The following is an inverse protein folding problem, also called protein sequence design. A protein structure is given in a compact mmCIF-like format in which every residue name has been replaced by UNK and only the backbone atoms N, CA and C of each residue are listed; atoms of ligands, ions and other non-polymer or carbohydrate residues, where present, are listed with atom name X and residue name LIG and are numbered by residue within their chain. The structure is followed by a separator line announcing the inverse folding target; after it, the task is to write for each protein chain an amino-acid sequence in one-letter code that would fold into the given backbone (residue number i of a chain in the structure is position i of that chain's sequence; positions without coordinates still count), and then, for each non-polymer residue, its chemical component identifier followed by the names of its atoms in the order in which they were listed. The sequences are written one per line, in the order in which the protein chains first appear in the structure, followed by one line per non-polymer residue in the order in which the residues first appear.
data_IF_623616393455
#
_entry.id   IF_623616393455
#
_cell.length_a   1.000
_cell.length_b   1.000
_cell.length_c   1.000
_cell.angle_alpha   90.00
_cell.angle_beta   90.00
_cell.angle_gamma   90.00
#
_symmetry.space_group_name_H-M   'P 1'
#
loop_
_entity.id
_entity.type
_entity.pdbx_description
1 polymer ?
#
# COMPACT_ATOMS: atom_id res chain seq x y z
N UNK A 1 -33.45 -2.99 -7.73
CA UNK A 1 -32.67 -1.90 -7.10
C UNK A 1 -32.64 -1.73 -5.98
N UNK A 2 -31.52 -1.14 -5.62
CA UNK A 2 -31.69 -0.69 -4.01
C UNK A 2 -30.90 -2.09 -3.46
N UNK A 3 -30.49 -3.15 -3.74
CA UNK A 3 -29.43 -4.00 -2.96
C UNK A 3 -27.98 -3.98 -4.42
N UNK A 4 -26.92 -3.83 -3.48
CA UNK A 4 -25.72 -4.11 -4.35
C UNK A 4 -24.98 -5.30 -3.57
N UNK A 5 -23.99 -5.72 -4.17
CA UNK A 5 -23.05 -7.13 -4.13
C UNK A 5 -21.73 -6.49 -4.36
N UNK A 6 -20.58 -6.61 -3.84
CA UNK A 6 -18.93 -6.21 -4.31
C UNK A 6 -18.34 -6.76 -3.07
N UNK A 7 -17.27 -6.49 -3.82
CA UNK A 7 -15.96 -6.78 -3.33
C UNK A 7 -15.31 -5.72 -2.97
N UNK A 8 -14.19 -5.81 -1.58
CA UNK A 8 -13.91 -4.99 -1.21
C UNK A 8 -12.11 -5.80 -1.09
N UNK A 9 -11.54 -4.94 -0.22
CA UNK A 9 -9.83 -5.07 0.05
C UNK A 9 -9.42 -5.64 -1.45
N UNK A 10 -8.25 -6.89 -0.65
CA UNK A 10 -7.65 -7.84 -1.55
C UNK A 10 -7.82 -8.58 -2.97
N UNK A 11 -9.70 -9.21 -2.89
CA UNK A 11 -10.80 -9.12 -4.06
C UNK A 11 -10.93 -7.95 -4.87
N UNK A 12 -10.93 -6.81 -4.55
CA UNK A 12 -11.31 -5.45 -5.47
C UNK A 12 -10.06 -5.15 -6.20
N UNK A 13 -8.73 -5.06 -5.58
CA UNK A 13 -7.55 -5.14 -5.96
C UNK A 13 -7.38 -6.08 -7.28
N UNK A 14 -8.05 -7.27 -7.36
CA UNK A 14 -7.07 -8.10 -7.74
C UNK A 14 -5.71 -8.81 -7.88
N UNK A 15 -5.71 -8.74 -6.50
CA UNK A 15 -4.46 -9.14 -5.43
C UNK A 15 -5.16 -10.66 -4.47
N UNK A 16 -5.91 -11.31 -5.26
CA UNK A 16 -6.73 -12.48 -4.41
C UNK A 16 -5.37 -13.96 -4.53
N UNK A 17 -4.59 -14.09 -3.56
CA UNK A 17 -4.23 -15.20 -3.67
C UNK A 17 -4.58 -16.75 -3.44
N UNK A 18 -4.08 -18.06 -4.01
CA UNK A 18 -5.06 -18.94 -3.37
C UNK A 18 -5.60 -19.71 -2.75
N UNK A 19 -4.94 -19.21 -1.91
CA UNK A 19 -6.01 -19.52 -0.38
C UNK A 19 -6.73 -18.20 0.65
N UNK A 20 -6.61 -17.22 -0.28
CA UNK A 20 -6.99 -15.70 0.22
C UNK A 20 -8.47 -16.19 0.77
N UNK A 21 -8.95 -15.29 2.11
CA UNK A 21 -10.28 -15.16 1.90
C UNK A 21 -11.06 -14.33 1.19
N UNK A 22 -12.38 -14.29 0.86
CA UNK A 22 -13.11 -13.47 0.08
C UNK A 22 -13.87 -12.86 0.73
N UNK A 23 -12.94 -11.02 0.52
CA UNK A 23 -13.74 -10.32 1.34
C UNK A 23 -15.23 -9.65 0.87
N UNK A 24 -16.31 -9.63 0.80
CA UNK A 24 -17.21 -9.79 0.19
C UNK A 24 -18.60 -8.78 1.10
N UNK A 25 -19.36 -7.86 0.74
CA UNK A 25 -20.22 -6.96 1.48
C UNK A 25 -21.78 -6.83 0.38
N UNK A 26 -22.92 -6.93 0.99
CA UNK A 26 -23.90 -6.67 0.58
C UNK A 26 -23.97 -5.51 0.67
N UNK A 27 -24.85 -4.25 0.49
CA UNK A 27 -25.26 -3.02 0.05
C UNK A 27 -26.46 -3.51 0.09
N UNK A 28 -27.70 -2.72 0.96
CA UNK A 28 -28.69 -2.15 0.62
C UNK A 28 -29.22 -1.10 1.45
N UNK A 29 -30.58 -0.59 0.61
CA UNK A 29 -31.14 0.34 1.18
C UNK A 29 -32.18 0.52 1.94
N UNK A 30 -32.67 0.81 3.36
CA UNK A 30 -33.52 0.61 4.06
C UNK A 30 -34.94 0.25 3.26
N UNK A 31 -35.92 -0.69 3.99
CA UNK A 31 -36.74 -0.79 3.75
C UNK A 31 -37.17 -1.00 2.03
N UNK A 32 -36.14 -2.00 1.45
CA UNK A 32 -35.64 -2.79 0.22
C UNK A 32 -36.13 -3.87 0.17
N UNK A 33 -36.06 -4.78 1.56
CA UNK A 33 -36.37 -6.05 2.27
C UNK A 33 -36.59 -6.06 3.66
N UNK A 34 -37.47 -6.73 4.30
CA UNK A 34 -37.09 -7.07 5.42
C UNK A 34 -36.02 -7.95 6.13
N UNK A 35 -36.23 -8.33 7.23
CA UNK A 35 -34.98 -8.90 8.08
C UNK A 35 -34.66 -10.43 7.33
N UNK A 36 -36.15 -11.14 6.88
CA UNK A 36 -36.37 -12.44 6.38
C UNK A 36 -36.13 -12.30 4.99
N UNK A 37 -35.78 -11.60 4.45
CA UNK A 37 -35.69 -11.45 2.75
C UNK A 37 -34.56 -11.60 2.82
N UNK A 38 -33.60 -10.45 3.58
CA UNK A 38 -32.21 -10.26 3.76
C UNK A 38 -31.77 -11.39 3.95
N UNK A 39 -31.96 -12.15 5.18
CA UNK A 39 -31.70 -13.08 5.96
C UNK A 39 -31.94 -14.41 4.47
N UNK A 40 -32.41 -14.02 3.73
CA UNK A 40 -32.94 -15.52 2.82
C UNK A 40 -31.86 -15.28 1.27
N UNK A 41 -31.62 -14.33 1.24
CA UNK A 41 -30.81 -13.93 0.42
C UNK A 41 -29.33 -13.46 0.33
N UNK A 42 -28.61 -13.47 1.66
CA UNK A 42 -27.49 -13.77 2.20
C UNK A 42 -27.21 -15.35 2.40
N UNK A 43 -27.77 -16.20 2.72
CA UNK A 43 -27.66 -17.75 2.67
C UNK A 43 -27.75 -18.21 0.98
N UNK A 44 -28.57 -17.66 0.34
CA UNK A 44 -28.57 -17.90 -1.44
C UNK A 44 -27.31 -17.55 -1.77
N UNK A 45 -26.36 -16.65 -1.16
CA UNK A 45 -24.84 -16.30 -1.88
C UNK A 45 -24.04 -16.59 -0.80
N UNK A 46 -24.46 -16.90 0.58
CA UNK A 46 -22.97 -17.03 1.17
C UNK A 46 -22.62 -19.35 1.37
N UNK A 47 -23.82 -19.76 1.04
CA UNK A 47 -24.01 -21.07 1.18
C UNK A 47 -23.07 -21.74 0.06
N UNK A 48 -23.55 -21.57 -1.48
CA UNK A 48 -22.88 -22.14 -2.47
C UNK A 48 -21.10 -21.78 -2.48
N UNK A 49 -20.55 -20.67 -1.73
CA UNK A 49 -19.60 -20.46 -1.44
C UNK A 49 -18.80 -21.18 -0.58
N UNK A 50 -19.18 -21.16 0.53
CA UNK A 50 -19.02 -22.10 2.04
C UNK A 50 -18.78 -23.61 1.32
N UNK A 51 -19.78 -23.70 0.78
CA UNK A 51 -19.89 -25.38 0.24
C UNK A 51 -19.08 -25.65 -0.64
N UNK A 52 -18.49 -24.86 -1.61
CA UNK A 52 -17.41 -25.09 -2.45
C UNK A 52 -16.00 -24.84 -1.42
N UNK A 53 -16.12 -24.69 0.05
CA UNK A 53 -14.53 -24.96 0.73
C UNK A 53 -13.84 -23.33 0.41
N UNK A 54 -14.73 -22.47 0.05
CA UNK A 54 -14.06 -20.64 -0.08
C UNK A 54 -14.29 -20.52 1.28
N UNK A 55 -13.09 -19.47 1.87
CA UNK A 55 -13.18 -18.83 3.35
C UNK A 55 -13.98 -17.61 2.98
N UNK A 56 -14.37 -17.38 3.78
CA UNK A 56 -15.60 -15.70 3.73
C UNK A 56 -15.50 -15.30 4.73
N UNK A 57 -14.50 -13.91 4.56
CA UNK A 57 -15.40 -12.62 5.12
C UNK A 57 -16.50 -11.77 4.31
N UNK A 58 -17.10 -12.45 4.94
CA UNK A 58 -18.84 -11.55 4.30
C UNK A 58 -19.54 -10.12 5.88
N UNK A 59 -20.45 -9.48 4.96
CA UNK A 59 -21.13 -8.37 5.80
C UNK A 59 -22.23 -8.17 4.95
N UNK A 60 -23.44 -7.57 5.57
CA UNK A 60 -24.47 -7.38 5.14
C UNK A 60 -24.60 -5.97 6.20
N UNK A 61 -25.02 -4.95 5.13
CA UNK A 61 -24.80 -3.51 6.02
C UNK A 61 -25.91 -2.28 4.54
N UNK A 62 -26.58 -1.35 5.46
CA UNK A 62 -26.79 -0.42 4.92
C UNK A 62 -26.02 0.69 4.65
N UNK A 63 -25.94 1.55 3.72
CA UNK A 63 -24.89 2.76 3.63
C UNK A 63 -24.05 3.30 4.47
N UNK A 64 -25.31 3.79 5.47
CA UNK A 64 -24.90 4.20 6.47
C UNK A 64 -24.00 3.52 7.59
N UNK A 65 -24.37 2.44 7.89
CA UNK A 65 -23.63 1.30 8.11
C UNK A 65 -22.47 1.27 7.73
N UNK A 66 -22.14 0.62 6.53
CA UNK A 66 -20.47 1.08 5.81
C UNK A 66 -20.08 2.49 6.47
N UNK A 67 -20.49 3.52 6.24
CA UNK A 67 -20.18 4.67 6.77
C UNK A 67 -19.47 4.75 8.04
N UNK A 68 -20.31 4.29 8.74
CA UNK A 68 -20.02 4.60 10.36
C UNK A 68 -18.66 2.95 10.89
N UNK A 69 -18.87 2.21 10.35
CA UNK A 69 -17.63 1.15 10.45
C UNK A 69 -16.27 1.49 10.25
N UNK A 70 -16.57 2.17 8.60
CA UNK A 70 -14.98 2.94 8.07
C UNK A 70 -14.62 4.10 9.11
N UNK A 71 -15.83 4.88 9.52
CA UNK A 71 -15.39 6.01 10.50
C UNK A 71 -14.51 5.77 12.10
N UNK A 72 -14.86 4.45 12.57
CA UNK A 72 -14.08 4.11 13.87
C UNK A 72 -13.32 2.86 13.90
N UNK A 73 -13.56 2.58 12.76
CA UNK A 73 -12.28 0.94 12.47
C UNK A 73 -11.10 1.28 11.15
N UNK A 74 -10.06 1.43 11.33
CA UNK A 74 -8.84 1.83 10.40
C UNK A 74 -9.00 0.66 9.72
N UNK A 75 -8.68 -0.49 9.85
CA UNK A 75 -8.91 -1.68 8.87
C UNK A 75 -9.83 -1.68 7.72
N UNK A 76 -11.53 -1.46 8.69
CA UNK A 76 -12.29 -1.49 7.83
C UNK A 76 -12.34 -0.57 6.81
N UNK A 77 -11.99 0.69 7.48
CA UNK A 77 -11.62 1.54 6.48
C UNK A 77 -10.87 1.53 5.23
N UNK A 78 -9.51 1.38 5.12
CA UNK A 78 -8.69 1.08 4.64
C UNK A 78 -9.20 -0.05 3.27
N UNK A 79 -10.11 -1.17 3.90
CA UNK A 79 -10.59 -2.63 2.74
C UNK A 79 -11.63 -1.46 1.86
N UNK A 80 -12.25 -0.66 2.56
CA UNK A 80 -13.45 0.02 1.96
C UNK A 80 -12.67 1.06 0.87
N UNK A 81 -11.51 1.10 0.68
CA UNK A 81 -11.14 1.98 -0.23
C UNK A 81 -10.72 1.62 -1.83
N UNK A 82 -10.96 0.06 -1.63
CA UNK A 82 -11.02 -0.78 -2.75
C UNK A 82 -12.17 -1.18 -3.01
N UNK A 83 -13.31 -0.72 -3.46
CA UNK A 83 -14.48 -1.51 -3.81
C UNK A 83 -14.69 -1.67 -5.33
N UNK A 84 -15.40 -2.86 -5.46
CA UNK A 84 -15.25 -3.13 -6.92
C UNK A 84 -16.56 -4.07 -7.23
N UNK A 85 -18.00 -3.42 -7.38
CA UNK A 85 -19.32 -4.14 -8.36
C UNK A 85 -18.73 -5.29 -8.29
N UNK A 86 -19.89 -6.73 -8.07
CA UNK A 86 -20.18 -7.52 -8.64
C UNK A 86 -21.07 -7.50 -9.37
N UNK A 87 -22.63 -7.82 -8.56
CA UNK A 87 -23.81 -7.25 -9.25
C UNK A 87 -24.75 -6.60 -8.54
N UNK A 88 -26.18 -6.41 -8.83
CA UNK A 88 -27.30 -5.84 -8.15
C UNK A 88 -26.70 -4.22 -8.22
N UNK A 89 -27.12 -3.51 -7.22
CA UNK A 89 -27.66 -1.96 -7.78
C UNK A 89 -25.83 -1.24 -7.76
N UNK A 90 -24.85 -1.58 -8.92
CA UNK A 90 -24.43 -0.76 -9.15
C UNK A 90 -23.76 0.94 -8.31
N UNK A 91 -25.10 1.72 -9.22
CA UNK A 91 -24.99 3.02 -8.44
C UNK A 91 -24.88 3.02 -6.91
N UNK A 92 -25.43 2.33 -6.11
CA UNK A 92 -26.01 2.28 -5.04
C UNK A 92 -24.42 2.10 -4.19
N UNK A 93 -23.64 0.35 -5.01
CA UNK A 93 -22.41 0.37 -4.64
C UNK A 93 -21.23 1.59 -4.67
N UNK A 94 -21.47 2.22 -5.85
CA UNK A 94 -20.23 3.20 -6.19
C UNK A 94 -20.94 4.96 -5.76
N UNK A 95 -21.91 4.91 -5.20
CA UNK A 95 -22.10 6.21 -3.87
C UNK A 95 -21.53 5.88 -2.80
N UNK A 96 -21.36 4.87 -2.31
CA UNK A 96 -20.92 4.34 -0.84
C UNK A 96 -19.27 4.40 -0.85
N UNK A 97 -19.13 4.01 -1.49
CA UNK A 97 -17.78 3.89 -1.48
C UNK A 97 -17.11 5.33 -2.01
N UNK A 98 -17.76 5.89 -2.84
CA UNK A 98 -17.49 7.79 -3.23
C UNK A 98 -17.60 8.19 -1.64
N UNK A 99 -18.68 8.47 -0.99
CA UNK A 99 -19.08 8.74 0.00
C UNK A 99 -17.62 8.55 0.99
N UNK A 100 -17.56 7.02 1.37
CA UNK A 100 -16.32 6.86 2.06
C UNK A 100 -15.13 7.06 1.86
N UNK A 101 -14.68 7.40 0.66
CA UNK A 101 -14.09 7.99 0.32
C UNK A 101 -13.66 9.49 0.53
N UNK A 102 -14.75 10.27 0.04
CA UNK A 102 -14.53 11.62 0.49
C UNK A 102 -14.56 11.87 2.67
N UNK A 103 -15.23 10.69 2.86
CA UNK A 103 -15.11 10.85 4.49
C UNK A 103 -13.64 10.47 5.00
N UNK A 104 -12.88 10.00 4.37
CA UNK A 104 -11.40 8.99 4.37
C UNK A 104 -10.56 10.53 4.26
N UNK A 105 -10.96 11.16 2.98
CA UNK A 105 -10.12 12.89 2.58
C UNK A 105 -10.09 13.77 3.74
N UNK A 106 -11.64 13.69 4.21
CA UNK A 106 -12.26 14.82 5.05
C UNK A 106 -11.00 14.41 5.98
N UNK A 107 -11.14 13.45 7.00
CA UNK A 107 -10.76 12.93 8.01
C UNK A 107 -8.90 13.26 7.87
N UNK A 108 -8.53 12.97 6.83
CA UNK A 108 -7.19 12.58 6.40
C UNK A 108 -5.94 13.36 7.53
N UNK A 109 -5.96 14.40 7.83
CA UNK A 109 -5.37 14.96 8.99
C UNK A 109 -5.44 13.93 10.62
N UNK A 110 -6.44 14.05 10.88
CA UNK A 110 -6.86 13.39 11.85
C UNK A 110 -6.39 11.76 11.81
N UNK A 111 -6.59 10.69 11.31
CA UNK A 111 -6.04 9.84 10.53
C UNK A 111 -4.60 9.58 10.34
N UNK A 112 -3.74 10.55 10.05
CA UNK A 112 -2.80 10.11 9.62
C UNK A 112 -1.81 9.74 10.95
N UNK A 113 -1.90 10.49 11.86
CA UNK A 113 -1.23 9.24 13.16
C UNK A 113 -1.56 8.41 13.38
N UNK A 114 -3.02 7.61 13.38
CA UNK A 114 -3.35 6.29 13.24
C UNK A 114 -2.70 5.36 12.88
N UNK A 115 -2.52 5.69 11.34
CA UNK A 115 -1.69 4.88 10.40
C UNK A 115 -0.38 4.63 10.67
N UNK A 116 0.30 5.69 11.07
CA UNK A 116 1.54 5.68 11.04
C UNK A 116 1.90 5.05 13.11
N UNK A 117 1.42 4.99 13.52
CA UNK A 117 1.35 4.37 14.56
C UNK A 117 0.87 2.74 14.79
N UNK A 118 0.30 2.58 13.69
CA UNK A 118 -0.47 1.00 13.42
C UNK A 118 0.67 0.63 12.40
N UNK A 119 1.26 0.89 11.84
CA UNK A 119 2.52 0.76 10.80
C UNK A 119 3.74 0.55 11.95
N UNK A 120 4.06 1.60 12.83
CA UNK A 120 5.74 1.56 13.92
C UNK A 120 4.50 0.27 14.93
N UNK A 121 3.39 0.01 15.19
CA UNK A 121 2.73 -1.39 16.42
C UNK A 121 3.60 -2.71 15.56
N UNK A 122 2.97 -2.71 14.01
CA UNK A 122 3.28 -4.09 13.67
C UNK A 122 4.96 -4.28 13.36
N UNK A 123 5.73 -3.02 13.35
CA UNK A 123 7.53 -3.40 12.99
C UNK A 123 7.74 -3.72 14.39
N UNK A 124 7.25 -3.32 15.53
CA UNK A 124 7.70 -3.71 16.47
C UNK A 124 7.39 -5.32 17.17
N UNK A 125 6.21 -5.49 16.55
CA UNK A 125 6.03 -7.04 16.29
C UNK A 125 6.21 -8.26 16.14
N UNK A 126 6.29 -7.19 14.27
CA UNK A 126 6.77 -8.51 13.36
C UNK A 126 8.55 -7.89 12.46
N UNK A 127 8.98 -7.03 12.92
CA UNK A 127 10.29 -6.40 12.68
C UNK A 127 10.37 -6.13 11.48
N UNK A 128 11.53 -6.54 10.33
CA UNK A 128 11.34 -6.04 9.53
C UNK A 128 11.61 -7.06 8.67
N UNK A 129 10.77 -7.15 7.03
CA UNK A 129 10.92 -8.15 6.39
C UNK A 129 12.64 -8.87 5.64
N UNK A 130 13.09 -7.44 5.49
CA UNK A 130 14.79 -7.84 5.05
C UNK A 130 15.64 -8.42 6.31
N UNK A 131 15.34 -8.36 7.24
CA UNK A 131 16.39 -9.07 8.75
C UNK A 131 15.95 -10.24 9.38
N UNK A 132 14.41 -10.40 9.06
CA UNK A 132 13.89 -11.81 9.96
C UNK A 132 13.74 -12.99 8.81
N UNK A 133 14.27 -13.95 9.19
CA UNK A 133 14.47 -15.38 8.70
C UNK A 133 13.43 -16.00 8.01
N UNK A 134 11.62 -16.22 9.08
CA UNK A 134 10.79 -16.28 8.81
C UNK A 134 9.72 -15.74 8.89
N UNK A 135 9.82 -14.26 8.25
CA UNK A 135 9.06 -12.79 8.06
C UNK A 135 7.95 -14.05 7.58
N UNK A 136 6.75 -13.00 8.20
CA UNK A 136 5.32 -12.81 7.87
C UNK A 136 5.53 -11.62 7.01
N UNK A 137 5.27 -12.07 5.59
CA UNK A 137 5.59 -11.32 4.49
C UNK A 137 3.91 -10.29 4.28
N UNK A 138 3.08 -10.52 5.04
CA UNK A 138 1.91 -9.26 5.34
C UNK A 138 2.63 -8.46 6.61
N UNK A 139 2.67 -8.74 7.35
CA UNK A 139 2.55 -7.74 8.77
C UNK A 139 4.11 -7.45 8.85
N UNK A 140 5.02 -7.67 8.49
CA UNK A 140 6.47 -7.06 8.73
C UNK A 140 6.24 -5.89 8.12
N UNK A 141 7.49 -5.02 8.69
CA UNK A 141 7.93 -3.89 8.04
C UNK A 141 8.48 -3.77 6.87
N UNK A 142 7.79 -3.62 5.55
CA UNK A 142 8.04 -3.92 4.20
C UNK A 142 7.29 -4.84 3.33
N UNK A 143 6.21 -5.41 4.39
CA UNK A 143 5.42 -6.23 4.00
C UNK A 143 4.07 -5.81 2.88
N UNK A 144 3.11 -6.37 2.49
CA UNK A 144 2.26 -6.26 1.72
C UNK A 144 1.05 -5.38 2.75
N UNK A 145 0.66 -5.44 3.91
CA UNK A 145 0.09 -4.28 4.57
C UNK A 145 0.91 -2.86 4.59
N UNK A 146 1.96 -3.26 4.48
CA UNK A 146 2.40 -1.84 4.30
C UNK A 146 2.12 -0.77 2.76
N UNK A 147 2.16 -1.88 1.54
CA UNK A 147 1.34 -1.51 0.57
C UNK A 147 0.11 -1.19 0.56
N UNK A 148 -0.69 -1.44 1.18
CA UNK A 148 -2.26 -1.14 1.61
C UNK A 148 -1.90 0.49 2.41
N UNK A 149 -1.10 0.67 3.08
CA UNK A 149 -0.61 2.06 3.79
C UNK A 149 -0.69 3.21 2.81
N UNK A 150 0.58 2.70 1.98
CA UNK A 150 0.77 4.02 1.28
C UNK A 150 -0.20 4.51 -0.03
N UNK A 151 -0.91 3.39 -0.69
CA UNK A 151 -1.93 3.25 -0.90
C UNK A 151 -3.27 4.38 -0.29
N UNK A 152 -3.62 4.18 0.94
CA UNK A 152 -4.70 4.61 1.83
C UNK A 152 -3.50 6.24 2.25
N UNK A 153 -3.24 6.28 2.20
CA UNK A 153 -2.38 7.59 2.07
C UNK A 153 -2.24 8.47 0.74
N UNK A 154 -2.19 8.07 -0.44
CA UNK A 154 -2.38 8.45 -1.85
C UNK A 154 -3.79 8.37 -1.69
N UNK A 155 -4.78 7.95 -1.74
CA UNK A 155 -6.32 7.86 -1.70
C UNK A 155 -6.47 9.59 -0.49
N UNK A 156 -5.65 9.50 0.56
CA UNK A 156 -6.02 10.58 1.47
C UNK A 156 -5.62 12.00 0.65
N UNK A 157 -5.32 11.89 -0.77
CA UNK A 157 -4.42 13.36 -1.28
C UNK A 157 -3.25 13.73 -0.35
N UNK A 158 -2.78 13.71 0.93
CA UNK A 158 -1.80 14.43 1.21
C UNK A 158 -0.19 13.88 0.88
N UNK A 159 -0.24 12.56 -0.26
CA UNK A 159 1.07 12.74 -0.64
C UNK A 159 0.49 11.94 -2.02
N UNK A 160 1.58 11.83 -3.12
CA UNK A 160 1.38 10.84 -4.25
C UNK A 160 1.93 9.41 -4.23
N UNK A 161 1.57 8.37 -4.61
CA UNK A 161 1.24 7.17 -4.54
C UNK A 161 2.72 6.78 -5.55
N UNK A 162 4.18 6.22 -4.86
CA UNK A 162 5.21 5.95 -5.92
C UNK A 162 4.77 5.00 -7.03
N UNK A 163 5.72 4.70 -7.99
CA UNK A 163 5.22 4.02 -9.05
C UNK A 163 5.90 3.00 -9.66
N UNK A 164 6.56 2.28 -10.95
CA UNK A 164 8.02 1.62 -11.07
C UNK A 164 8.00 0.62 -10.58
N UNK A 165 9.86 1.06 -10.26
CA UNK A 165 10.10 -0.44 -9.18
C UNK A 165 9.44 -0.76 -7.40
N UNK A 166 8.71 0.40 -7.37
CA UNK A 166 7.78 -0.09 -6.16
C UNK A 166 6.86 -0.74 -6.20
N UNK A 167 5.82 -0.70 -7.53
CA UNK A 167 4.49 -1.61 -8.54
C UNK A 167 5.37 -3.23 -8.78
N UNK A 168 6.73 -2.94 -9.06
CA UNK A 168 7.17 -4.13 -9.46
C UNK A 168 7.84 -5.33 -8.08
N UNK A 169 8.18 -4.27 -6.87
CA UNK A 169 8.15 -5.08 -5.75
C UNK A 169 7.30 -5.59 -4.86
N UNK A 170 5.70 -4.76 -5.29
CA UNK A 170 3.97 -5.11 -4.36
C UNK A 170 4.33 -6.11 -5.38
N UNK A 171 4.49 -6.61 -6.76
CA UNK A 171 3.29 -7.66 -7.69
C UNK A 171 4.61 -8.72 -6.83
N UNK A 172 5.68 -8.69 -7.26
CA UNK A 172 6.80 -9.53 -6.66
C UNK A 172 6.41 -10.33 -5.24
N UNK A 173 6.17 -9.34 -4.49
CA UNK A 173 5.70 -10.14 -2.98
C UNK A 173 4.36 -10.78 -3.00
N UNK A 174 3.50 -10.77 -3.74
CA UNK A 174 2.38 -11.30 -4.71
C UNK A 174 2.33 -12.48 -4.86
N UNK A 175 3.57 -13.00 -5.71
CA UNK A 175 4.34 -14.25 -6.28
C UNK A 175 4.43 -14.83 -5.08
N UNK A 176 5.38 -13.99 -4.30
CA UNK A 176 5.99 -14.89 -3.67
C UNK A 176 5.00 -15.32 -2.20
N UNK A 177 3.69 -14.76 -2.02
CA UNK A 177 2.38 -15.07 -0.57
C UNK A 177 1.87 -16.16 -2.06
N UNK A 178 1.55 -16.45 -3.04
CA UNK A 178 1.06 -17.14 -4.34
C UNK A 178 1.80 -18.37 -4.00
N UNK A 179 2.76 -18.65 -3.63
CA UNK A 179 3.67 -19.73 -3.62
C UNK A 179 3.33 -19.89 -2.55
N UNK A 180 4.03 -19.46 -1.46
CA UNK A 180 3.44 -19.66 0.44
C UNK A 180 2.12 -20.16 0.44
N UNK A 181 0.86 -20.09 -0.29
CA UNK A 181 0.15 -20.38 0.27
C UNK A 181 -0.46 -21.96 -0.98
N UNK A 182 0.35 -21.94 -1.97
CA UNK A 182 0.55 -23.48 -2.80
C UNK A 182 1.08 -24.60 -1.70
N UNK A 183 2.72 -23.45 -1.56
CA UNK A 183 3.43 -25.31 -0.47
C UNK A 183 2.91 -25.08 0.64
N UNK A 184 2.52 -24.61 1.38
CA UNK A 184 1.43 -24.84 2.31
C UNK A 184 0.34 -25.35 2.66
N UNK A 185 -0.74 -25.17 1.37
CA UNK A 185 -1.86 -25.94 1.16
C UNK A 185 -2.88 -24.93 2.18
N UNK A 186 -2.75 -23.65 2.67
CA UNK A 186 -3.71 -23.04 3.41
C UNK A 186 -2.89 -21.51 3.20
N UNK A 187 -4.14 -20.60 3.59
CA UNK A 187 -3.85 -19.01 4.05
C UNK A 187 -2.72 -19.38 4.83
N UNK A 188 -1.46 -18.37 5.02
CA UNK A 188 -0.80 -18.18 5.61
C UNK A 188 0.13 -17.18 5.23
N UNK A 189 1.04 -16.34 5.69
CA UNK A 189 1.79 -15.00 4.80
C UNK A 189 3.03 -15.29 5.86
N UNK A 190 3.71 -16.88 6.43
CA UNK A 190 4.68 -16.86 7.26
C UNK A 190 5.82 -17.54 6.40
N UNK A 191 6.71 -16.90 5.97
CA UNK A 191 7.43 -17.88 5.41
C UNK A 191 8.91 -18.52 5.82
N UNK A 192 8.10 -19.68 6.60
CA UNK A 192 8.70 -20.77 7.56
C UNK A 192 9.88 -21.47 6.39
N UNK A 193 11.12 -21.94 7.39
CA UNK A 193 11.62 -22.42 6.90
C UNK A 193 11.68 -23.75 5.99
N UNK A 194 10.77 -24.86 6.75
CA UNK A 194 10.40 -25.45 5.76
C UNK A 194 10.05 -25.39 4.17
N UNK A 195 9.58 -24.14 3.78
CA UNK A 195 8.61 -23.77 2.87
C UNK A 195 9.55 -22.98 1.60
N UNK A 196 10.77 -22.88 2.24
CA UNK A 196 11.58 -22.00 1.75
C UNK A 196 12.17 -22.23 0.27
N UNK A 197 12.93 -23.64 0.58
CA UNK A 197 13.48 -23.79 -0.87
C UNK A 197 12.07 -24.45 -1.68
N UNK A 198 11.06 -25.12 -1.52
CA UNK A 198 10.22 -25.35 -2.58
C UNK A 198 9.46 -23.93 -2.89
N UNK A 199 8.97 -22.97 -2.33
CA UNK A 199 9.25 -21.15 -2.62
C UNK A 199 10.14 -20.98 -4.16
N UNK A 200 11.14 -21.12 -3.75
CA UNK A 200 12.66 -20.59 -4.20
C UNK A 200 12.68 -20.76 -5.72
N UNK A 201 12.29 -22.49 -5.50
CA UNK A 201 12.36 -23.32 -7.26
C UNK A 201 11.13 -22.61 -7.75
N UNK A 202 9.54 -22.08 -7.06
CA UNK A 202 8.62 -21.94 -7.84
C UNK A 202 9.16 -20.46 -8.47
N UNK A 203 9.75 -19.98 -7.62
CA UNK A 203 10.12 -18.55 -8.43
C UNK A 203 11.19 -18.88 -9.20
N UNK A 204 11.53 -19.51 -9.44
CA UNK A 204 12.50 -19.89 -10.50
C UNK A 204 13.89 -19.57 -10.35
N UNK A 205 14.07 -19.22 -8.90
CA UNK A 205 14.98 -19.36 -8.01
C UNK A 205 16.36 -20.25 -7.85
N UNK A 206 15.83 -21.12 -8.27
CA UNK A 206 16.74 -22.56 -8.09
C UNK A 206 17.27 -22.83 -9.72
N UNK A 207 18.66 -22.10 -9.59
CA UNK A 207 19.79 -22.10 -11.17
C UNK A 207 20.11 -23.70 -11.03
N UNK A 208 19.25 -24.39 -12.32
CA UNK A 208 19.59 -25.36 -12.52
C UNK A 208 21.06 -26.23 -13.29
N UNK A 209 22.22 -24.84 -13.30
CA UNK A 209 23.57 -25.20 -13.33
C UNK A 209 24.26 -25.55 -12.23
N UNK A 210 23.78 -25.28 -10.77
CA UNK A 210 24.68 -25.60 -9.48
C UNK A 210 24.36 -26.93 -9.10
N UNK A 211 25.33 -27.58 -8.62
CA UNK A 211 25.29 -28.80 -7.88
C UNK A 211 24.00 -29.13 -7.01
N UNK A 212 23.59 -29.94 -7.31
CA UNK A 212 22.09 -31.06 -6.80
C UNK A 212 22.16 -30.84 -5.94
N UNK A 213 23.19 -30.99 -4.85
CA UNK A 213 23.50 -31.58 -3.53
C UNK A 213 23.50 -30.04 -2.97
N UNK A 214 23.53 -28.52 -3.56
CA UNK A 214 24.20 -27.45 -3.04
C UNK A 214 22.99 -26.59 -3.65
N UNK A 215 22.36 -26.82 -4.93
CA UNK A 215 21.20 -26.21 -5.19
C UNK A 215 19.81 -25.48 -4.21
N UNK A 216 19.44 -25.99 -3.22
CA UNK A 216 18.62 -25.85 -2.40
C UNK A 216 18.70 -24.82 -1.48
N UNK A 217 20.42 -24.49 -1.14
CA UNK A 217 20.45 -23.94 0.05
C UNK A 217 21.00 -22.33 -0.74
N UNK A 218 21.79 -22.47 -2.47
CA UNK A 218 21.94 -21.27 -3.00
C UNK A 218 20.16 -20.24 -3.53
N UNK A 219 19.51 -21.34 -3.31
CA UNK A 219 18.39 -20.73 -3.36
C UNK A 219 17.16 -20.28 -2.60
N UNK A 220 17.40 -20.82 -1.25
CA UNK A 220 17.04 -20.36 -0.21
C UNK A 220 17.81 -18.95 -0.15
N UNK A 221 19.37 -18.64 -0.19
CA UNK A 221 20.16 -17.11 -0.11
C UNK A 221 19.56 -16.59 -1.35
N UNK A 222 19.14 -16.60 -2.60
CA UNK A 222 18.54 -16.19 -3.47
C UNK A 222 17.02 -15.71 -3.79
N UNK A 223 16.30 -16.37 -2.49
CA UNK A 223 14.80 -16.15 -2.19
C UNK A 223 15.30 -15.18 -0.60
N UNK A 224 16.22 -15.15 -0.31
CA UNK A 224 16.57 -14.26 1.11
C UNK A 224 16.90 -12.99 0.80
N UNK A 225 17.86 -12.86 -0.59
CA UNK A 225 18.56 -11.38 -0.74
C UNK A 225 17.15 -10.95 -2.08
N UNK A 226 16.05 -11.47 -2.36
CA UNK A 226 14.76 -11.29 -3.04
C UNK A 226 13.86 -10.06 -2.16
N UNK A 227 13.84 -11.33 -1.11
CA UNK A 227 12.85 -10.70 0.30
C UNK A 227 13.41 -9.37 1.13
N UNK A 228 15.03 -9.39 0.85
CA UNK A 228 15.18 -8.43 1.34
C UNK A 228 15.42 -6.83 0.78
N UNK A 229 15.67 -7.25 -0.98
CA UNK A 229 15.17 -6.33 -1.81
C UNK A 229 14.04 -5.89 -1.23
N UNK A 230 12.84 -6.15 -1.76
CA UNK A 230 11.36 -6.27 -1.89
C UNK A 230 10.89 -5.28 -0.46
N UNK A 231 11.72 -5.92 1.07
CA UNK A 231 11.63 -5.42 1.66
C UNK A 231 11.98 -4.06 1.72
N UNK A 232 13.05 -3.44 1.70
CA UNK A 232 13.40 -2.13 1.53
C UNK A 232 12.68 -1.21 0.65
N UNK A 233 12.56 -1.42 -0.50
CA UNK A 233 11.43 -0.97 -1.34
C UNK A 233 10.54 -0.79 -0.96
N UNK A 234 9.82 -1.57 -0.75
CA UNK A 234 8.37 -0.70 0.23
C UNK A 234 8.50 0.33 1.23
N UNK A 235 9.65 -0.41 2.20
CA UNK A 235 9.25 0.20 3.82
C UNK A 235 9.95 2.20 3.15
N UNK A 236 10.72 1.90 2.24
CA UNK A 236 11.30 3.22 1.93
C UNK A 236 10.45 4.09 0.84
N UNK A 237 9.51 3.38 0.35
CA UNK A 237 8.23 3.89 -0.19
C UNK A 237 7.34 4.46 0.63
N UNK A 238 7.04 3.47 1.98
CA UNK A 238 6.15 4.04 3.13
C UNK A 238 7.08 5.11 3.73
N UNK A 239 7.86 5.42 4.25
CA UNK A 239 8.47 6.31 4.94
C UNK A 239 8.47 7.46 4.18
N UNK A 240 9.24 7.48 2.72
CA UNK A 240 9.08 8.61 2.01
C UNK A 240 7.62 9.26 1.62
N UNK A 241 6.38 8.28 1.59
CA UNK A 241 5.17 9.07 1.20
C UNK A 241 4.54 9.50 2.88
N UNK A 242 4.86 8.52 3.73
CA UNK A 242 4.84 9.25 5.09
C UNK A 242 5.07 10.46 5.42
N UNK A 243 6.76 10.48 5.30
CA UNK A 243 6.90 12.06 5.28
C UNK A 243 6.13 12.92 4.67
N UNK A 244 6.20 12.55 3.34
CA UNK A 244 5.60 13.93 2.15
C UNK A 244 3.76 14.15 3.05
N UNK A 245 3.21 13.20 3.43
CA UNK A 245 1.94 13.53 4.39
C UNK A 245 1.97 14.28 5.21
N UNK A 246 3.12 14.20 5.91
CA UNK A 246 3.17 14.80 7.00
C UNK A 246 3.50 16.64 6.93
N UNK A 247 4.44 16.62 5.88
CA UNK A 247 4.71 17.68 5.49
C UNK A 247 3.57 18.38 4.83
N UNK A 248 2.72 17.99 3.94
CA UNK A 248 1.59 18.50 3.35
C UNK A 248 0.87 18.94 4.35
N UNK A 249 0.48 18.89 5.64
CA UNK A 249 -0.12 19.06 6.64
C UNK A 249 0.11 19.98 7.65
N UNK A 250 1.64 20.27 7.47
CA UNK A 250 2.44 21.45 7.85
C UNK A 250 2.67 22.44 7.48
N UNK A 251 2.69 22.47 6.05
CA UNK A 251 3.02 23.37 5.20
C UNK A 251 1.13 23.98 4.15
N UNK A 252 0.28 23.80 5.04
CA UNK A 252 -1.15 24.10 4.58
C UNK A 252 -1.05 25.85 4.55
N UNK A 253 -0.43 26.27 3.33
CA UNK A 253 -1.38 27.86 3.23
C UNK A 253 -2.81 28.31 3.54
N UNK A 254 -3.04 29.38 4.51
CA UNK A 254 -4.23 29.36 4.74
C UNK A 254 -5.24 29.61 3.79
N UNK A 255 -6.31 28.69 3.17
CA UNK A 255 -7.31 28.32 2.36
C UNK A 255 -7.40 29.99 1.58
N UNK A 256 -7.28 30.80 2.39
CA UNK A 256 -7.74 32.53 1.76
C UNK A 256 -6.45 32.75 0.60
N UNK A 257 -5.26 32.15 0.30
CA UNK A 257 -4.69 32.58 -1.11
C UNK A 257 -5.47 32.09 -1.65
N UNK A 258 -5.80 30.46 -1.98
CA UNK A 258 -6.93 30.53 -3.15
C UNK A 258 -7.66 31.18 -3.93
N UNK A 259 -8.58 32.38 -3.04
CA UNK A 259 -9.40 32.99 -3.45
C UNK A 259 -8.71 33.93 -4.13
N UNK A 260 -7.54 34.38 -3.74
CA UNK A 260 -6.66 35.78 -4.71
C UNK A 260 -6.32 35.37 -5.74
N UNK A 261 -5.41 34.39 -5.97
CA UNK A 261 -5.56 33.65 -6.95
C UNK A 261 -6.58 33.84 -8.40
N UNK A 262 -7.54 33.74 -8.27
CA UNK A 262 -8.56 34.25 -9.32
C UNK A 262 -8.62 35.71 -9.61
N UNK A 263 -8.41 36.41 -8.59
CA UNK A 263 -8.86 37.65 -9.15
C UNK A 263 -8.31 38.80 -9.43
N UNK A 264 -6.60 38.26 -9.31
CA UNK A 264 -5.38 39.30 -10.09
C UNK A 264 -4.78 38.25 -11.54
N UNK A 265 -5.90 38.56 -12.75
CA UNK A 265 -4.82 38.94 -14.07
C UNK A 265 -4.29 39.57 -14.23
N UNK A 266 -3.15 39.73 -13.88
CA UNK A 266 -1.65 40.64 -14.26
C UNK A 266 -0.48 39.68 -13.95
N UNK A 267 0.06 39.72 -14.86
CA UNK A 267 0.99 39.13 -15.07
C UNK A 267 2.57 38.37 -14.28
N UNK A 268 2.37 37.85 -12.99
CA UNK A 268 3.41 36.92 -11.88
C UNK A 268 4.03 36.27 -12.94
N UNK A 269 5.20 36.59 -13.05
CA UNK A 269 6.64 35.77 -12.54
C UNK A 269 6.15 34.43 -11.78
N UNK A 270 5.99 32.83 -11.85
CA UNK A 270 5.83 32.58 -11.35
C UNK A 270 7.75 32.23 -10.44
N UNK A 271 7.49 32.42 -9.31
CA UNK A 271 8.81 32.59 -8.32
C UNK A 271 9.49 30.81 -8.88
N UNK A 272 10.89 30.77 -9.69
CA UNK A 272 11.72 29.72 -9.53
C UNK A 272 11.09 28.91 -8.50
N UNK A 273 11.46 27.02 -8.37
CA UNK A 273 11.53 26.69 -7.03
C UNK A 273 12.78 27.33 -6.35
N UNK A 274 12.51 27.25 -5.21
CA UNK A 274 14.01 27.83 -4.11
C UNK A 274 14.80 26.55 -4.05
N UNK A 275 15.70 26.32 -4.49
CA UNK A 275 16.42 24.94 -4.36
C UNK A 275 17.67 25.45 -2.92
N UNK A 276 18.00 25.18 -1.79
CA UNK A 276 18.97 25.20 -1.18
C UNK A 276 20.31 24.16 -1.37
N UNK A 277 20.98 24.64 -2.08
CA UNK A 277 22.31 23.87 -2.60
C UNK A 277 22.98 23.34 -1.24
N UNK A 278 23.17 22.31 -0.76
CA UNK A 278 23.90 21.89 0.65
C UNK A 278 25.35 21.08 0.09
N UNK A 279 25.43 20.36 -0.99
CA UNK A 279 26.88 19.90 -1.71
C UNK A 279 26.82 19.85 -3.17
N UNK A 280 27.71 19.76 -3.58
CA UNK A 280 27.79 20.00 -5.34
C UNK A 280 26.81 19.11 -5.51
N UNK A 281 25.84 19.10 -6.78
CA UNK A 281 24.80 18.37 -7.16
C UNK A 281 23.45 17.87 -6.19
N UNK A 282 23.57 18.34 -5.03
CA UNK A 282 22.98 18.13 -3.54
C UNK A 282 22.18 19.26 -3.43
N UNK A 283 20.47 19.25 -3.28
CA UNK A 283 19.83 20.65 -2.67
C UNK A 283 19.06 19.92 -1.87
N UNK A 284 17.98 20.57 -0.70
CA UNK A 284 16.95 20.28 -0.24
C UNK A 284 16.10 21.55 -0.64
N UNK A 285 15.08 20.53 -0.95
CA UNK A 285 13.70 21.15 -1.06
C UNK A 285 12.69 20.43 -0.76
N UNK A 286 11.75 21.06 -0.30
CA UNK A 286 10.33 20.63 0.47
C UNK A 286 10.58 19.39 1.24
N UNK A 287 11.65 19.25 2.07
CA UNK A 287 12.09 19.11 3.62
C UNK A 287 12.49 17.19 3.28
N UNK A 288 13.06 17.35 1.78
CA UNK A 288 13.40 16.08 0.92
C UNK A 288 15.10 16.49 0.69
N UNK A 289 15.94 15.73 0.31
CA UNK A 289 17.24 16.07 -0.65
C UNK A 289 16.74 15.60 -1.96
N UNK A 290 17.14 16.46 -3.05
CA UNK A 290 16.73 16.51 -3.89
C UNK A 290 18.29 16.37 -5.41
N UNK A 291 18.21 16.24 -5.91
CA UNK A 291 19.08 16.49 -7.63
C UNK A 291 19.81 17.93 -7.42
N UNK A 292 20.87 18.72 -7.23
CA UNK A 292 20.67 20.13 -7.55
C UNK A 292 20.35 21.05 -8.99
N UNK A 293 19.57 22.07 -9.13
CA UNK A 293 19.60 22.33 -10.52
C UNK A 293 20.79 22.32 -11.11
N UNK A 294 21.00 21.41 -12.77
CA UNK A 294 21.90 21.27 -13.38
C UNK A 294 22.70 20.08 -12.96
N UNK A 295 22.60 19.08 -11.77
CA UNK A 295 23.49 18.13 -11.17
C UNK A 295 22.89 16.92 -12.84
N UNK A 296 24.48 16.43 -13.26
CA UNK A 296 24.30 15.70 -14.48
C UNK A 296 24.68 13.94 -13.43
N UNK A 297 23.94 13.09 -13.01
CA UNK A 297 24.23 11.92 -11.88
C UNK A 297 25.41 10.82 -13.02
N UNK A 298 25.16 11.31 -14.56
CA UNK A 298 26.09 9.98 -15.04
C UNK A 298 27.54 10.47 -15.38
N UNK A 299 27.97 11.86 -15.00
CA UNK A 299 29.18 12.25 -14.99
C UNK A 299 29.48 12.29 -13.85
N UNK A 300 29.08 11.86 -12.74
CA UNK A 300 29.59 12.40 -11.57
C UNK A 300 29.40 11.11 -10.49
N UNK A 301 30.35 10.10 -10.78
CA UNK A 301 30.33 9.06 -9.61
C UNK A 301 30.70 9.28 -8.09
N UNK A 302 30.65 10.42 -7.73
CA UNK A 302 30.68 10.58 -6.12
C UNK A 302 28.85 11.12 -5.96
N UNK A 303 28.66 11.51 -6.81
CA UNK A 303 26.90 12.12 -6.34
C UNK A 303 26.19 11.50 -5.38
N UNK A 304 26.24 9.87 -5.83
CA UNK A 304 25.15 9.28 -4.38
C UNK A 304 26.11 9.21 -3.61
N UNK A 305 26.92 9.50 -3.04
CA UNK A 305 28.03 9.04 -1.74
C UNK A 305 27.51 10.64 -0.91
N UNK A 306 27.74 11.98 -1.81
CA UNK A 306 27.57 13.22 -1.04
C UNK A 306 26.06 13.18 -0.79
N UNK A 307 25.08 12.74 -2.15
CA UNK A 307 23.43 12.55 -1.61
C UNK A 307 23.24 11.89 -0.23
N UNK A 308 24.07 10.72 0.26
CA UNK A 308 23.72 9.64 1.31
C UNK A 308 24.56 10.65 2.55
N UNK A 309 25.86 11.42 2.21
CA UNK A 309 26.27 11.91 3.89
C UNK A 309 25.36 13.28 3.66
N UNK A 310 24.74 13.68 2.87
CA UNK A 310 23.70 14.76 2.92
C UNK A 310 22.53 14.29 3.80
N UNK A 311 22.22 13.02 3.64
CA UNK A 311 20.98 12.69 4.03
C UNK A 311 21.21 12.15 5.51
N UNK A 312 22.45 11.82 5.86
CA UNK A 312 22.79 11.40 7.43
C UNK A 312 23.48 12.76 8.02
N UNK A 313 23.80 13.78 7.34
CA UNK A 313 24.32 15.09 8.12
C UNK A 313 22.78 16.06 8.82
N UNK A 314 21.89 16.26 7.92
CA UNK A 314 20.50 17.16 7.36
C UNK A 314 19.43 16.22 7.93
N UNK A 315 19.43 14.98 8.36
CA UNK A 315 18.48 13.96 8.87
C UNK A 315 17.31 13.88 7.68
N UNK A 316 17.55 13.98 6.42
CA UNK A 316 16.79 14.28 5.79
C UNK A 316 16.86 12.99 4.67
N UNK A 317 14.78 13.17 4.10
CA UNK A 317 15.16 11.59 3.38
C UNK A 317 15.45 12.42 2.04
N UNK A 318 15.75 11.27 0.92
CA UNK A 318 16.11 11.48 -0.27
C UNK A 318 14.70 11.07 -1.49
N UNK A 319 14.59 12.08 -2.25
CA UNK A 319 13.69 12.42 -2.92
C UNK A 319 13.33 10.50 -3.56
N UNK A 320 12.44 10.37 -3.78
CA UNK A 320 12.34 8.88 -4.57
C UNK A 320 12.89 8.76 -6.13
N UNK A 321 12.47 10.07 -6.66
CA UNK A 321 12.43 10.48 -8.28
C UNK A 321 14.05 10.98 -7.99
N UNK A 322 14.51 10.93 -7.42
CA UNK A 322 16.55 11.52 -7.19
C UNK A 322 17.12 9.79 -7.03
N UNK A 323 17.01 9.27 -6.14
CA UNK A 323 17.17 7.72 -6.17
C UNK A 323 17.04 7.26 -7.44
N UNK A 324 16.29 7.24 -8.17
CA UNK A 324 16.01 6.37 -9.36
C UNK A 324 16.94 7.09 -10.31
N UNK A 325 17.32 8.28 -10.31
CA UNK A 325 18.15 8.93 -11.54
C UNK A 325 20.01 9.02 -10.94
N UNK A 326 20.28 8.58 -9.52
CA UNK A 326 21.41 8.66 -9.05
C UNK A 326 22.41 6.94 -9.69
#
# INVERSE_FOLDING_TARGET
SGIGFAAVGSLARGQLGPSSDLDLVIIYEPRTLNDQQLNELANKLWYPLWDSGLDLDHSIRTRAQCEEVTDHDLPAAMGWLDVKPIAGDTALITTTATSILERWRKAARKRLPELLDSAKARLDEFGRLQYVNQPDIKEARGGLRDSVLVSALAASWLADRPHGIYDEAVERLLDVRDCIHLVAGKDTNLMLTPYQAKVAAMLGLADPTWPENERAAYSIDDLQTLLARIGRRISFSLDSTASRAEHSLTHEKPRFAFFQMFSQRSGGKREAPQFDVVAPGVAKHEGELVLAPGAEPAKDAKLALRMAVAAGEFGLPINPSTLVNL
#
